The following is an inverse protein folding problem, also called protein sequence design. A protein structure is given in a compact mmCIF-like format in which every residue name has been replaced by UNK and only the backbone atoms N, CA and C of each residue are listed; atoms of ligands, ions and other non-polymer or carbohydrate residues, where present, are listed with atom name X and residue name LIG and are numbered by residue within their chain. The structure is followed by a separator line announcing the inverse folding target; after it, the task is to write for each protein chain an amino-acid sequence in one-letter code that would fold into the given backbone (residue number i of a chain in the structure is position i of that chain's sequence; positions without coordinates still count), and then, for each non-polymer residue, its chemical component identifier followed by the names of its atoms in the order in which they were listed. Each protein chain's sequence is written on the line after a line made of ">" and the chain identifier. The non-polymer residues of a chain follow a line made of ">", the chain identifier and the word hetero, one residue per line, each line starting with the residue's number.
data_IF_202051165493
#
_entry.id   IF_202051165493
#
_cell.length_a   1.000
_cell.length_b   1.000
_cell.length_c   1.000
_cell.angle_alpha   90.00
_cell.angle_beta   90.00
_cell.angle_gamma   90.00
#
_symmetry.space_group_name_H-M   'P 1'
#
loop_
_entity.id
_entity.type
_entity.pdbx_description
1 polymer ?
#
# COMPACT_ATOMS: atom_id res chain seq x y z
N UNK A 1 1.93 12.82 -0.91
CA UNK A 1 1.31 11.34 -0.48
C UNK A 1 2.62 11.26 0.62
N UNK A 2 4.04 10.31 0.33
CA UNK A 2 4.98 10.44 1.14
C UNK A 2 5.28 11.22 2.43
N UNK A 3 4.89 12.78 2.28
CA UNK A 3 4.97 13.60 3.50
C UNK A 3 3.64 13.54 4.62
N UNK A 4 2.36 13.47 3.96
CA UNK A 4 1.56 13.16 4.22
C UNK A 4 1.21 12.08 5.02
N UNK A 5 1.63 10.36 4.87
CA UNK A 5 2.47 9.68 5.14
C UNK A 5 3.23 9.49 6.83
N UNK A 6 4.31 9.97 6.33
CA UNK A 6 4.78 10.36 7.46
C UNK A 6 4.27 11.42 8.78
N UNK A 7 3.10 12.05 7.94
CA UNK A 7 2.98 13.16 9.44
C UNK A 7 1.68 12.49 10.45
N UNK A 8 0.92 11.66 9.30
CA UNK A 8 0.15 10.69 9.94
C UNK A 8 0.42 9.88 10.70
N UNK A 9 1.72 9.05 10.22
CA UNK A 9 2.30 7.91 11.22
C UNK A 9 2.68 8.72 12.63
N UNK A 10 3.69 10.07 12.35
CA UNK A 10 4.05 10.83 13.80
C UNK A 10 2.44 11.23 14.53
N UNK A 11 1.42 11.51 14.41
CA UNK A 11 0.24 11.61 14.83
C UNK A 11 -0.26 10.14 15.48
N UNK A 12 0.76 9.05 14.95
CA UNK A 12 0.17 7.82 15.40
C UNK A 12 -0.81 6.94 14.99
N UNK A 13 -1.36 7.57 13.80
CA UNK A 13 -2.17 6.98 12.70
C UNK A 13 -1.21 5.55 12.00
N UNK A 14 -1.96 4.87 12.07
CA UNK A 14 -1.13 3.40 11.54
C UNK A 14 -1.28 3.10 10.32
N UNK A 15 -1.51 4.02 9.03
CA UNK A 15 -0.62 4.20 7.54
C UNK A 15 0.10 3.93 6.82
N UNK A 16 -0.11 3.09 5.62
CA UNK A 16 1.04 2.54 4.35
C UNK A 16 0.29 2.02 3.30
N UNK A 17 1.27 1.45 2.23
CA UNK A 17 0.66 0.64 1.16
C UNK A 17 1.09 -0.37 1.47
N UNK A 18 -0.48 -1.24 0.95
CA UNK A 18 -0.15 -2.81 1.30
C UNK A 18 0.60 -2.92 -0.13
N UNK A 19 -0.36 -3.10 -1.11
CA UNK A 19 0.69 -3.34 -2.28
C UNK A 19 1.25 -1.87 -3.23
N UNK A 20 2.01 -2.30 -3.54
CA UNK A 20 3.39 -1.19 -3.83
C UNK A 20 3.32 -0.68 -5.77
N UNK A 21 3.04 -2.20 -6.00
CA UNK A 21 2.83 -2.21 -7.57
C UNK A 21 1.47 -3.04 -7.95
N UNK A 22 1.27 -2.83 -9.19
CA UNK A 22 0.29 -3.56 -9.81
C UNK A 22 -0.25 -5.04 -9.72
N UNK A 23 -0.71 -6.61 -9.39
CA UNK A 23 -0.23 -7.92 -9.64
C UNK A 23 -0.01 -7.80 -11.10
N UNK A 24 -0.06 -7.65 -12.46
CA UNK A 24 0.28 -7.94 -13.71
C UNK A 24 1.92 -7.76 -13.77
N UNK A 25 2.55 -6.68 -12.76
CA UNK A 25 3.94 -6.03 -12.78
C UNK A 25 4.72 -7.11 -11.66
N UNK A 26 3.93 -8.02 -10.84
CA UNK A 26 4.83 -8.32 -10.02
C UNK A 26 5.77 -9.63 -10.51
N UNK A 27 6.78 -10.17 -10.23
CA UNK A 27 7.63 -10.60 -10.25
C UNK A 27 7.22 -12.29 -11.32
N UNK A 28 6.45 -12.54 -10.12
CA UNK A 28 5.66 -13.89 -10.49
C UNK A 28 4.91 -14.12 -11.78
N UNK A 29 4.30 -12.96 -12.01
CA UNK A 29 3.54 -13.01 -13.22
C UNK A 29 4.58 -12.75 -14.79
N UNK A 30 5.61 -11.68 -14.20
CA UNK A 30 6.27 -11.35 -15.44
C UNK A 30 7.37 -12.37 -16.21
N UNK A 31 7.79 -13.89 -15.07
CA UNK A 31 8.67 -14.59 -14.93
C UNK A 31 8.06 -15.81 -15.45
N UNK A 32 6.69 -15.76 -14.56
CA UNK A 32 5.58 -16.55 -14.75
C UNK A 32 6.01 -18.38 -14.55
N UNK A 33 7.19 -18.45 -13.19
CA UNK A 33 7.98 -19.51 -12.78
C UNK A 33 6.98 -20.49 -11.86
N UNK A 34 5.79 -19.95 -11.29
CA UNK A 34 4.52 -20.74 -10.99
C UNK A 34 4.70 -21.79 -9.71
N UNK A 35 4.37 -22.74 -9.71
CA UNK A 35 4.00 -23.78 -8.91
C UNK A 35 5.77 -24.46 -8.98
N UNK A 36 6.19 -24.42 -7.71
CA UNK A 36 7.59 -24.83 -7.69
C UNK A 36 8.51 -24.56 -8.90
N UNK A 37 8.47 -23.59 -9.83
CA UNK A 37 9.30 -23.11 -10.73
C UNK A 37 9.23 -24.38 -12.43
N UNK A 38 8.02 -24.92 -11.80
CA UNK A 38 7.30 -25.65 -13.33
C UNK A 38 6.62 -24.93 -14.05
N UNK A 39 6.14 -23.44 -14.20
CA UNK A 39 5.88 -23.15 -15.38
C UNK A 39 4.08 -23.35 -15.02
N UNK A 40 3.53 -24.24 -13.78
CA UNK A 40 1.87 -23.79 -13.76
C UNK A 40 1.58 -22.81 -12.96
N UNK A 41 0.33 -22.22 -13.82
CA UNK A 41 -0.14 -22.96 -14.94
C UNK A 41 -0.08 -22.51 -16.25
N UNK A 42 0.70 -21.19 -16.08
CA UNK A 42 1.35 -20.52 -17.53
C UNK A 42 1.65 -21.66 -18.42
N UNK A 43 2.68 -22.12 -18.76
CA UNK A 43 2.68 -23.28 -19.43
C UNK A 43 2.26 -24.50 -19.56
N UNK A 44 0.82 -24.63 -18.91
CA UNK A 44 0.25 -26.31 -19.06
C UNK A 44 -1.31 -26.09 -19.92
N UNK A 45 -1.03 -24.97 -20.25
CA UNK A 45 -2.64 -24.49 -20.86
C UNK A 45 -2.32 -23.72 -22.31
N UNK A 46 -3.20 -23.88 -23.42
CA UNK A 46 -2.92 -23.03 -24.91
C UNK A 46 -3.04 -21.40 -24.16
N UNK A 47 -3.98 -21.11 -23.40
CA UNK A 47 -4.08 -19.57 -23.04
C UNK A 47 -3.29 -19.25 -22.05
N UNK A 48 -2.74 -20.53 -21.08
CA UNK A 48 -1.75 -19.88 -19.96
C UNK A 48 0.03 -19.65 -21.11
N UNK A 49 -0.06 -19.95 -22.12
CA UNK A 49 1.80 -19.79 -22.75
C UNK A 49 1.56 -18.61 -23.37
N UNK A 50 -0.12 -17.73 -24.00
CA UNK A 50 -0.16 -17.11 -24.53
C UNK A 50 -0.29 -15.68 -23.76
N UNK A 51 -0.81 -16.11 -22.51
CA UNK A 51 -0.72 -14.80 -21.69
C UNK A 51 0.34 -13.76 -21.85
N UNK A 52 -0.35 -12.58 -21.77
CA UNK A 52 1.06 -11.64 -21.75
C UNK A 52 0.00 -10.34 -20.49
N UNK A 53 1.25 -10.20 -19.78
CA UNK A 53 1.14 -9.07 -19.02
C UNK A 53 1.67 -8.03 -18.86
N UNK A 54 1.22 -6.83 -19.97
CA UNK A 54 2.12 -5.70 -19.99
C UNK A 54 1.63 -4.79 -18.87
N UNK A 55 2.58 -4.39 -18.22
CA UNK A 55 2.49 -3.35 -16.79
C UNK A 55 1.47 -1.82 -17.37
N UNK A 56 1.52 -1.71 -19.16
CA UNK A 56 1.48 -0.63 -19.88
C UNK A 56 -0.17 -0.68 -20.25
N UNK A 57 -0.82 -1.84 -20.14
CA UNK A 57 -2.10 -1.96 -19.93
C UNK A 57 -3.18 -1.68 -18.90
N UNK A 58 -2.74 -1.43 -17.44
CA UNK A 58 -2.93 -1.05 -16.32
C UNK A 58 -2.43 0.32 -15.79
N UNK A 59 -2.58 1.17 -16.89
CA UNK A 59 -2.12 2.58 -16.03
C UNK A 59 -2.85 3.16 -15.02
N UNK A 60 -4.54 2.88 -14.81
CA UNK A 60 -4.95 3.17 -13.48
C UNK A 60 -4.34 2.26 -12.28
N UNK A 61 -3.87 1.29 -12.93
CA UNK A 61 -3.70 0.76 -11.25
C UNK A 61 -2.16 1.23 -11.24
N UNK A 62 -1.28 1.26 -11.67
CA UNK A 62 0.04 1.85 -11.36
C UNK A 62 -0.42 3.31 -10.96
N UNK A 63 -0.84 3.96 -11.43
CA UNK A 63 -1.36 5.06 -10.79
C UNK A 63 -1.72 5.16 -9.59
N UNK A 64 -2.61 4.14 -9.10
CA UNK A 64 -3.50 3.64 -8.13
C UNK A 64 -2.07 3.59 -6.73
N UNK A 65 -1.27 2.95 -7.07
CA UNK A 65 0.24 2.00 -6.70
C UNK A 65 0.63 3.32 -6.39
N UNK A 66 0.78 4.64 -7.06
CA UNK A 66 1.96 5.55 -7.13
C UNK A 66 1.24 6.71 -5.94
N UNK A 67 -0.02 6.70 -5.55
CA UNK A 67 -0.98 7.49 -4.93
C UNK A 67 -1.54 7.11 -3.84
N UNK A 68 -1.95 6.26 -4.03
CA UNK A 68 -2.97 5.74 -2.55
C UNK A 68 -2.14 5.80 -1.19
N UNK A 69 -2.84 5.88 0.09
CA UNK A 69 -2.59 5.37 1.26
C UNK A 69 -3.81 4.41 1.71
N UNK A 70 -3.26 3.57 3.02
CA UNK A 70 -4.66 2.92 3.26
C UNK A 70 -4.25 2.77 4.96
N UNK A 71 -5.26 3.27 5.59
CA UNK A 71 -5.59 3.72 7.45
C UNK A 71 -5.34 1.98 7.74
N UNK A 72 -4.66 1.35 8.57
CA UNK A 72 -4.79 0.57 8.87
C UNK A 72 -5.84 0.20 10.85
N UNK A 73 -6.06 -0.90 10.84
CA UNK A 73 -7.02 -0.64 11.83
C UNK A 73 -8.42 -0.41 11.91
N UNK A 74 -9.08 0.18 10.91
CA UNK A 74 -10.35 0.99 11.47
C UNK A 74 -11.40 0.51 11.45
N UNK A 75 -11.64 -1.45 11.56
CA UNK A 75 -12.21 -2.19 12.08
C UNK A 75 -12.95 -2.19 13.27
N UNK A 76 -13.87 -3.02 13.82
CA UNK A 76 -13.79 -3.22 15.32
C UNK A 76 -12.81 -4.04 16.06
N UNK A 77 -12.28 -3.72 17.05
CA UNK A 77 -13.38 -3.03 18.17
C UNK A 77 -13.02 -1.73 18.52
N UNK A 78 -12.74 -1.21 17.51
CA UNK A 78 -12.54 0.44 17.72
C UNK A 78 -13.65 0.94 18.59
N UNK A 79 -13.74 2.18 19.43
CA UNK A 79 -14.81 3.26 19.92
C UNK A 79 -14.55 4.42 19.03
N UNK A 80 -15.99 4.77 19.43
CA UNK A 80 -15.60 6.38 18.90
C UNK A 80 -14.44 7.64 19.36
N UNK A 81 -14.30 7.43 20.31
CA UNK A 81 -13.27 8.38 20.92
C UNK A 81 -11.75 8.42 20.33
N UNK A 82 -11.50 6.34 19.79
CA UNK A 82 -10.37 6.34 18.95
C UNK A 82 -10.43 6.99 17.21
N UNK A 83 -11.90 7.06 17.13
CA UNK A 83 -12.02 7.24 15.63
C UNK A 83 -11.75 8.97 15.29
N UNK A 84 -12.44 9.59 16.74
CA UNK A 84 -12.45 10.86 16.97
C UNK A 84 -10.67 11.36 17.04
N UNK A 85 -9.73 10.94 17.64
CA UNK A 85 -8.83 11.18 17.44
C UNK A 85 -8.15 10.58 16.18
N UNK A 86 -8.14 10.06 15.30
CA UNK A 86 -7.82 10.05 14.10
C UNK A 86 -8.50 10.87 13.09
N UNK A 87 -9.69 11.68 13.12
CA UNK A 87 -10.21 12.47 12.87
C UNK A 87 -9.62 13.93 12.80
N UNK A 88 -9.09 13.95 14.02
CA UNK A 88 -8.15 15.02 14.84
C UNK A 88 -6.71 15.28 13.66
N UNK A 89 -6.50 14.17 13.88
CA UNK A 89 -4.88 14.08 13.26
C UNK A 89 -4.88 14.10 11.83
N UNK A 90 -6.00 13.71 11.13
CA UNK A 90 -6.11 13.68 9.66
C UNK A 90 -6.40 15.70 9.64
N UNK A 91 -7.15 16.24 10.41
CA UNK A 91 -7.66 17.61 10.29
C UNK A 91 -6.33 18.60 10.60
N UNK A 92 -5.48 18.00 11.04
CA UNK A 92 -4.11 18.96 11.96
C UNK A 92 -2.98 18.49 10.37
N UNK A 93 -2.90 17.45 10.52
CA UNK A 93 -2.00 17.39 8.89
C UNK A 93 -2.58 18.00 7.28
N UNK A 94 -3.86 17.90 7.40
CA UNK A 94 -4.04 18.52 6.09
C UNK A 94 -4.21 20.14 6.08
N UNK A 95 -4.78 20.39 7.51
CA UNK A 95 -4.47 22.27 7.51
C UNK A 95 -3.26 22.67 7.86
N UNK A 96 -2.01 22.07 7.63
CA UNK A 96 -0.76 22.49 7.61
C UNK A 96 0.26 21.54 6.20
N UNK A 97 -0.17 21.29 5.23
CA UNK A 97 0.12 20.66 4.41
C UNK A 97 1.44 21.10 3.59
N UNK A 98 1.74 22.76 3.56
CA UNK A 98 2.82 23.37 3.10
C UNK A 98 3.99 23.12 4.47
N UNK A 99 3.71 23.04 5.45
CA UNK A 99 4.30 22.29 6.80
C UNK A 99 4.97 21.17 6.47
N UNK A 100 3.90 20.00 6.25
CA UNK A 100 3.90 18.81 6.07
C UNK A 100 4.93 18.17 5.06
N UNK A 101 4.97 19.57 4.03
CA UNK A 101 5.96 19.00 2.24
C UNK A 101 7.38 19.28 2.64
N UNK A 102 7.71 20.08 3.91
CA UNK A 102 8.91 20.15 4.32
C UNK A 102 9.45 19.25 5.17
N UNK A 103 9.08 18.34 5.46
CA UNK A 103 9.08 17.00 6.32
C UNK A 103 9.59 16.04 5.27
N UNK A 104 9.29 16.05 4.23
CA UNK A 104 8.92 14.80 3.01
C UNK A 104 10.38 13.92 3.37
N UNK A 105 11.57 14.67 3.46
CA UNK A 105 12.45 13.95 3.33
C UNK A 105 13.45 13.37 4.79
N UNK A 106 12.48 13.66 5.52
CA UNK A 106 12.45 13.29 6.98
C UNK A 106 13.17 11.66 6.95
N UNK A 107 13.77 11.44 8.05
CA UNK A 107 13.94 9.83 8.34
C UNK A 107 13.38 9.16 9.06
N UNK A 108 11.91 9.03 8.79
CA UNK A 108 10.86 8.64 9.14
C UNK A 108 10.02 7.45 8.03
N UNK A 109 10.11 6.21 8.11
CA UNK A 109 9.17 5.52 7.73
C UNK A 109 7.95 4.97 8.40
N UNK A 110 7.08 5.68 7.53
CA UNK A 110 6.17 5.13 7.59
C UNK A 110 4.87 4.20 6.80
N UNK A 111 5.18 2.96 7.87
CA UNK A 111 4.92 1.50 7.46
C UNK A 111 4.25 1.08 8.41
N UNK A 112 3.38 -0.15 8.76
CA UNK A 112 2.56 -1.23 9.65
C UNK A 112 3.77 -1.45 10.27
N UNK A 113 3.51 -1.24 11.58
CA UNK A 113 4.26 -2.29 12.31
C UNK A 113 3.97 -3.82 11.63
N UNK A 114 5.10 -4.36 12.09
CA UNK A 114 4.87 -6.09 11.76
C UNK A 114 4.22 -6.84 12.79
N UNK A 115 4.04 -6.18 14.07
CA UNK A 115 3.73 -6.57 15.12
C UNK A 115 1.69 -6.24 14.80
N UNK A 116 1.35 -5.33 13.59
CA UNK A 116 -0.22 -5.27 13.51
C UNK A 116 -0.47 -6.37 12.90
N UNK A 117 0.00 -7.14 12.02
CA UNK A 117 -0.85 -8.63 11.20
C UNK A 117 -0.12 -10.12 12.35
N UNK A 118 0.48 -9.70 13.35
CA UNK A 118 0.31 -11.25 14.26
C UNK A 118 -0.76 -11.60 14.53
N UNK A 119 -1.56 -12.06 14.41
CA UNK A 119 -2.84 -12.74 15.53
C UNK A 119 -1.92 -13.36 16.80
N UNK A 120 -2.34 -12.91 17.70
CA UNK A 120 -2.04 -13.14 19.00
C UNK A 120 -2.77 -14.15 19.11
#
# INVERSE_FOLDING_TARGET
>A
RIAVEKALFAEGVQVGQWQTMPVPQQDLFQTKLGYAGSGYPWGYTERGKNMVYRVGDYPNAVDLCKRYTVVAGIHPPNGTVLMDMYIEAFEKVFSNLDIVEKHRNDDIIAHYSGSLFRAK
#
